data_IF_999197502121
#
_entry.id   IF_999197502121
#
_cell.length_a   1.000
_cell.length_b   1.000
_cell.length_c   1.000
_cell.angle_alpha   90.00
_cell.angle_beta   90.00
_cell.angle_gamma   90.00
#
_symmetry.space_group_name_H-M   'P 1'
#
loop_
_entity.id
_entity.type
_entity.pdbx_description
1 polymer ?
#
# COMPACT_ATOMS: atom_id res chain seq x y z
N UNK A 1 -15.04 -13.84 2.24
CA UNK A 1 -14.44 -13.89 0.70
C UNK A 1 -12.53 -13.48 1.61
N UNK A 2 -12.21 -12.73 0.95
CA UNK A 2 -10.84 -11.86 1.06
C UNK A 2 -10.92 -10.44 -0.18
N UNK A 3 -10.72 -9.09 0.90
CA UNK A 3 -10.85 -8.04 0.48
C UNK A 3 -9.70 -7.72 -0.30
N UNK A 4 -9.26 -7.62 -1.58
CA UNK A 4 -8.53 -7.19 -2.10
C UNK A 4 -8.24 -5.52 -2.45
N UNK A 5 -7.24 -5.13 -1.76
CA UNK A 5 -6.56 -3.13 -2.01
C UNK A 5 -5.28 -3.91 -2.81
N UNK A 6 -5.46 -2.79 -3.52
CA UNK A 6 -3.84 -2.30 -4.25
C UNK A 6 -3.94 -0.70 -3.08
N UNK A 7 -2.24 -0.72 -2.78
CA UNK A 7 -1.74 0.27 -1.98
C UNK A 7 -0.09 0.81 -2.63
N UNK A 8 -0.49 1.76 -3.08
CA UNK A 8 0.31 2.31 -3.85
C UNK A 8 0.73 4.19 -3.78
N UNK A 9 1.71 4.48 -3.65
CA UNK A 9 2.38 5.53 -3.84
C UNK A 9 2.32 6.36 -5.00
N UNK A 10 2.11 5.69 -6.17
CA UNK A 10 1.38 6.82 -7.59
C UNK A 10 0.24 6.98 -7.81
N UNK A 11 -0.64 7.67 -8.43
CA UNK A 11 -1.40 8.68 -8.11
C UNK A 11 -2.66 7.33 -8.98
N UNK A 12 -3.78 8.04 -8.46
CA UNK A 12 -5.31 7.20 -8.08
C UNK A 12 -5.50 7.04 -10.10
N UNK A 13 -5.46 7.98 -10.72
CA UNK A 13 -5.61 8.20 -12.52
C UNK A 13 -5.24 6.68 -12.66
N UNK A 14 -3.84 6.22 -12.33
CA UNK A 14 -3.36 4.60 -12.85
C UNK A 14 -4.39 3.35 -12.14
N UNK A 15 -4.58 3.85 -10.80
CA UNK A 15 -5.14 2.49 -10.02
C UNK A 15 -6.51 2.05 -10.46
N UNK A 16 -7.51 2.99 -10.81
CA UNK A 16 -9.11 3.28 -10.87
C UNK A 16 -8.59 1.97 -11.88
N UNK A 17 -8.86 1.60 -13.04
CA UNK A 17 -9.06 0.92 -14.23
C UNK A 17 -8.56 -0.32 -13.77
N UNK A 18 -7.10 -0.74 -13.21
CA UNK A 18 -6.58 -2.13 -12.30
C UNK A 18 -7.66 -2.35 -11.51
N UNK A 19 -7.64 -1.24 -10.95
CA UNK A 19 -8.82 -1.77 -9.30
C UNK A 19 -10.28 -2.42 -10.05
N UNK A 20 -10.62 -1.93 -10.99
CA UNK A 20 -12.30 -2.13 -11.58
C UNK A 20 -12.10 -3.51 -12.10
N UNK A 21 -10.92 -3.56 -12.81
CA UNK A 21 -10.48 -5.19 -13.42
C UNK A 21 -10.37 -5.92 -12.62
N UNK A 22 -9.79 -6.25 -11.51
CA UNK A 22 -9.17 -6.98 -10.46
C UNK A 22 -10.41 -7.25 -9.56
N UNK A 23 -11.77 -6.53 -9.39
CA UNK A 23 -12.45 -6.54 -8.53
C UNK A 23 -12.02 -6.21 -7.13
N UNK A 24 -10.86 -5.19 -7.17
CA UNK A 24 -10.06 -4.69 -5.76
C UNK A 24 -10.76 -3.21 -5.22
N UNK A 25 -10.31 -3.06 -4.35
CA UNK A 25 -10.58 -1.64 -3.89
C UNK A 25 -9.15 -1.15 -4.09
N UNK A 26 -8.53 -0.16 -4.03
CA UNK A 26 -7.72 0.70 -4.15
C UNK A 26 -7.40 2.24 -2.79
N UNK A 27 -5.87 2.61 -2.45
CA UNK A 27 -5.60 3.58 -1.79
C UNK A 27 -4.41 3.78 -2.42
N UNK A 28 -4.90 5.02 -2.82
CA UNK A 28 -3.66 6.17 -3.74
C UNK A 28 -3.75 7.51 -3.56
N UNK A 29 -2.65 8.45 -2.95
CA UNK A 29 -2.74 9.85 -3.70
C UNK A 29 -3.19 10.13 -4.55
N UNK A 30 -3.96 11.63 -4.31
CA UNK A 30 -4.85 12.06 -6.04
C UNK A 30 -3.65 13.25 -6.30
N UNK A 31 -3.42 13.54 -7.52
CA UNK A 31 -3.20 14.78 -8.08
C UNK A 31 -4.14 16.24 -8.22
N UNK A 32 -3.93 16.95 -7.45
CA UNK A 32 -5.12 18.61 -8.03
C UNK A 32 -5.21 18.58 -8.89
N UNK A 33 -6.38 18.77 -9.42
CA UNK A 33 -6.87 19.38 -10.55
C UNK A 33 -7.67 20.80 -10.23
N UNK A 34 -7.45 21.54 -11.22
CA UNK A 34 -7.93 22.71 -10.67
C UNK A 34 -8.64 23.46 -12.58
N UNK A 35 -9.86 23.43 -12.59
CA UNK A 35 -10.23 23.87 -14.13
C UNK A 35 -9.45 23.02 -15.39
N UNK A 36 -9.76 21.67 -15.17
CA UNK A 36 -9.20 20.58 -15.88
C UNK A 36 -7.70 20.53 -15.98
N UNK A 37 -7.10 21.19 -15.03
CA UNK A 37 -5.60 21.25 -15.11
C UNK A 37 -4.89 20.50 -14.03
N UNK A 38 -4.30 19.78 -14.34
CA UNK A 38 -3.20 18.96 -12.83
C UNK A 38 -2.51 20.73 -12.26
N UNK A 39 -2.64 20.53 -11.06
CA UNK A 39 -1.16 21.97 -10.90
C UNK A 39 0.17 21.17 -9.93
N UNK A 40 -0.03 20.21 -10.49
CA UNK A 40 1.27 19.27 -9.62
C UNK A 40 1.46 19.06 -7.96
N UNK A 41 0.20 19.52 -7.49
CA UNK A 41 0.24 19.00 -5.73
C UNK A 41 -0.60 17.77 -5.81
N UNK A 42 0.22 17.31 -4.93
CA UNK A 42 -0.62 15.80 -4.30
C UNK A 42 -1.38 15.96 -2.87
N UNK A 43 -2.16 15.58 -3.24
CA UNK A 43 -3.12 15.89 -2.14
C UNK A 43 -3.93 14.24 -1.25
N UNK A 44 -3.85 14.27 0.07
CA UNK A 44 -3.39 15.32 0.94
C UNK A 44 -1.77 15.40 1.14
N UNK A 45 -1.21 14.70 0.35
CA UNK A 45 0.45 14.46 0.46
C UNK A 45 0.66 13.18 -0.11
N UNK A 46 2.22 12.77 -0.52
CA UNK A 46 2.52 11.41 -0.72
C UNK A 46 2.40 10.59 0.15
N UNK A 47 1.94 9.13 0.17
CA UNK A 47 1.10 7.90 0.31
C UNK A 47 2.78 6.81 0.32
N UNK A 48 3.36 7.50 1.81
CA UNK A 48 4.57 6.36 1.74
C UNK A 48 5.07 6.21 3.15
N UNK A 49 5.68 4.93 3.52
CA UNK A 49 5.62 5.18 4.72
C UNK A 49 4.50 5.28 5.97
N UNK A 50 4.56 5.75 7.26
CA UNK A 50 3.87 6.01 7.91
C UNK A 50 2.08 6.46 7.28
N UNK A 51 2.38 7.26 6.20
CA UNK A 51 1.01 7.58 5.84
C UNK A 51 0.31 6.31 5.00
N UNK A 52 1.28 5.22 3.89
CA UNK A 52 0.66 4.02 4.17
C UNK A 52 -0.42 2.95 5.43
N UNK A 53 0.59 3.29 6.10
CA UNK A 53 0.19 2.45 7.59
C UNK A 53 -1.04 2.78 8.19
N UNK A 54 -1.74 4.04 7.72
CA UNK A 54 -2.38 4.70 8.47
C UNK A 54 -3.18 4.79 7.49
N UNK A 55 -3.01 5.02 6.02
CA UNK A 55 -4.37 4.52 5.46
C UNK A 55 -4.81 3.19 4.99
N UNK A 56 -4.02 2.40 5.12
CA UNK A 56 -4.45 0.32 5.62
C UNK A 56 -5.32 0.48 6.94
N UNK A 57 -5.25 0.95 7.70
CA UNK A 57 -5.94 1.10 9.04
C UNK A 57 -6.97 1.21 8.83
N UNK A 58 -7.08 2.55 8.52
CA UNK A 58 -8.46 3.43 8.17
C UNK A 58 -9.19 2.53 7.15
N UNK A 59 -8.47 1.73 6.41
CA UNK A 59 -9.16 1.30 5.38
C UNK A 59 -9.59 -0.26 5.60
N UNK A 60 -9.47 -0.85 6.62
CA UNK A 60 -9.58 -2.26 7.10
C UNK A 60 -10.31 -1.61 8.27
N UNK A 61 -10.53 -1.13 9.19
CA UNK A 61 -11.46 -0.18 10.19
C UNK A 61 -12.81 0.16 9.65
N UNK A 62 -12.94 1.40 8.57
CA UNK A 62 -14.37 0.92 7.49
C UNK A 62 -14.79 -0.26 7.07
N UNK A 63 -14.03 -1.34 6.52
CA UNK A 63 -14.64 -2.80 6.06
C UNK A 63 -14.67 -3.86 7.48
N UNK A 64 -14.11 -3.64 8.48
CA UNK A 64 -14.41 -4.49 9.96
C UNK A 64 -13.52 -5.52 9.31
N UNK A 65 -12.09 -5.73 8.51
CA UNK A 65 -11.05 -6.42 8.43
C UNK A 65 -9.99 -6.47 9.47
N UNK A 66 -9.97 -7.49 9.96
CA UNK A 66 -9.20 -7.77 11.11
C UNK A 66 -7.63 -7.87 10.38
N UNK A 67 -6.80 -7.53 10.27
CA UNK A 67 -5.49 -7.01 9.58
C UNK A 67 -4.33 -7.88 10.39
N UNK A 68 -4.47 -8.34 11.61
CA UNK A 68 -3.81 -9.48 12.41
C UNK A 68 -3.68 -10.84 11.22
N UNK A 69 -4.95 -10.75 10.95
CA UNK A 69 -5.03 -12.13 9.97
C UNK A 69 -5.22 -11.51 8.17
N UNK A 70 -4.75 -10.60 8.03
CA UNK A 70 -4.58 -10.13 6.50
C UNK A 70 -2.83 -10.45 6.04
N UNK A 71 -2.55 -10.06 4.86
CA UNK A 71 -1.20 -10.24 4.38
C UNK A 71 -1.20 -8.70 3.50
N UNK A 72 0.27 -8.07 3.45
CA UNK A 72 0.64 -7.25 2.88
C UNK A 72 1.90 -8.04 1.88
N UNK A 73 2.11 -7.43 1.07
CA UNK A 73 3.28 -7.17 0.18
C UNK A 73 3.61 -6.25 -0.06
N UNK A 74 4.80 -5.80 -0.29
CA UNK A 74 5.76 -4.65 -0.44
C UNK A 74 7.02 -5.35 -0.93
N UNK A 75 8.15 -3.96 -1.75
CA UNK A 75 9.15 -4.27 -2.17
C UNK A 75 10.28 -3.05 -1.51
N UNK A 76 10.00 -2.05 -1.55
CA UNK A 76 10.43 -0.49 -0.92
C UNK A 76 10.06 -0.45 0.55
N UNK A 77 11.85 0.02 1.28
CA UNK A 77 11.39 0.42 2.20
C UNK A 77 10.27 0.87 3.57
N UNK A 78 10.04 1.99 1.81
CA UNK A 78 8.65 2.80 2.23
C UNK A 78 7.43 1.92 2.95
N UNK A 79 7.64 0.89 2.29
CA UNK A 79 6.52 0.07 2.41
C UNK A 79 6.13 -0.94 3.96
N UNK A 80 7.97 -1.10 4.61
CA UNK A 80 7.87 -1.53 5.89
C UNK A 80 7.24 -0.48 6.81
N UNK A 81 6.68 0.25 6.76
CA UNK A 81 5.12 0.46 8.52
C UNK A 81 3.93 -0.15 7.77
N UNK A 82 3.44 -0.06 6.61
CA UNK A 82 2.21 -0.88 6.23
C UNK A 82 2.57 -2.45 6.52
N UNK A 83 3.66 -2.98 5.91
CA UNK A 83 3.93 -4.37 6.28
C UNK A 83 4.09 -4.89 7.81
N UNK A 84 4.28 -4.04 8.60
CA UNK A 84 4.28 -4.14 10.23
C UNK A 84 2.96 -4.11 10.57
N UNK A 85 1.88 -3.81 9.66
CA UNK A 85 0.79 -3.70 10.55
C UNK A 85 -0.38 -4.84 10.58
N UNK A 86 0.49 -5.41 9.00
CA UNK A 86 -0.69 -7.25 9.01
C UNK A 86 0.10 -8.39 9.78
N UNK A 87 -0.62 -9.48 10.21
CA UNK A 87 -0.08 -10.76 10.68
C UNK A 87 1.08 -11.33 9.54
N UNK A 88 0.47 -10.81 8.40
CA UNK A 88 1.76 -12.05 7.56
C UNK A 88 2.58 -10.91 6.42
N UNK A 89 3.16 -10.30 6.84
CA UNK A 89 3.96 -9.54 6.34
C UNK A 89 4.89 -10.70 5.17
N UNK A 90 4.79 -9.66 3.50
CA UNK A 90 5.83 -10.67 2.97
C UNK A 90 6.39 -9.26 1.83
N UNK A 91 7.97 -9.48 1.90
CA UNK A 91 8.91 -8.50 1.08
C UNK A 91 9.37 -9.60 0.14
N UNK A 92 8.84 -8.81 -0.85
CA UNK A 92 8.85 -8.95 -2.40
C UNK A 92 9.80 -8.51 -3.00
N UNK A 93 10.96 -9.22 -3.85
CA UNK A 93 11.59 -8.64 -4.18
C UNK A 93 12.55 -7.14 -4.15
N UNK A 94 12.93 -7.53 -2.81
CA UNK A 94 12.90 -6.10 -1.58
C UNK A 94 14.10 -5.45 -1.63
N UNK A 95 14.16 -3.88 -2.10
CA UNK A 95 15.73 -2.90 -2.12
C UNK A 95 16.25 -3.66 -0.64
N UNK A 96 17.35 -3.68 -0.72
CA UNK A 96 18.12 -3.78 0.54
C UNK A 96 17.68 -2.81 1.96
N UNK A 97 17.46 -2.14 2.01
CA UNK A 97 16.58 -1.59 3.45
C UNK A 97 16.03 -2.60 3.61
N UNK A 98 14.86 -2.76 2.81
CA UNK A 98 13.09 -3.40 3.34
C UNK A 98 13.87 -5.71 3.61
N UNK A 99 15.24 -5.35 2.67
CA UNK A 99 15.56 -7.19 2.83
C UNK A 99 15.84 -7.51 4.36
N UNK A 100 17.37 -6.18 4.83
CA UNK A 100 17.73 -6.25 5.97
C UNK A 100 16.59 -6.47 7.16
N UNK A 101 15.60 -5.63 6.98
CA UNK A 101 14.02 -5.52 7.72
C UNK A 101 13.67 -7.02 7.89
N UNK A 102 13.07 -7.57 6.52
CA UNK A 102 12.47 -9.05 6.49
C UNK A 102 13.12 -10.28 7.54
N UNK A 103 14.52 -9.93 7.12
CA UNK A 103 15.67 -11.20 7.52
C UNK A 103 15.78 -10.67 9.23
N UNK A 104 15.63 -9.43 9.98
CA UNK A 104 15.67 -9.26 10.86
C UNK A 104 14.14 -9.38 11.82
N UNK A 105 13.73 -9.50 11.37
CA UNK A 105 12.39 -9.59 11.51
C UNK A 105 11.58 -11.15 11.32
N UNK A 106 11.96 -12.12 10.02
CA UNK A 106 11.84 -13.17 10.06
C UNK A 106 10.70 -13.15 8.76
N UNK A 107 10.50 -12.17 8.37
CA UNK A 107 9.50 -11.83 7.23
C UNK A 107 9.68 -12.96 6.23
N UNK A 108 8.42 -13.45 5.47
CA UNK A 108 8.68 -14.03 4.10
C UNK A 108 9.59 -12.99 3.44
N UNK A 109 10.28 -13.79 2.21
CA UNK A 109 11.22 -13.45 1.25
C UNK A 109 10.97 -13.86 0.17
N UNK A 110 10.02 -12.97 -0.86
CA UNK A 110 9.88 -14.01 -2.16
C UNK A 110 10.71 -13.08 -3.31
N UNK A 111 11.16 -14.03 -4.52
CA UNK A 111 11.66 -13.46 -5.45
C UNK A 111 10.98 -14.33 -6.90
N UNK A 112 10.20 -13.44 -7.55
CA UNK A 112 9.13 -13.57 -8.83
C UNK A 112 10.54 -13.15 -9.85
#
# INVERSE_FOLDING_TARGET
>A
GVLLVLVTGGLDLFMEPLARELGADYIAPKLEEVDGVFTGRIVPGPLTGKAKAEAVRRHAEAHGVDLARSFAMGDAFGDKPMLECVGRPVAINPDRRLLKVAVARGWQVERW
#
